data_IF_964240640290
#
_entry.id   IF_964240640290
#
_cell.length_a   1.000
_cell.length_b   1.000
_cell.length_c   1.000
_cell.angle_alpha   90.00
_cell.angle_beta   90.00
_cell.angle_gamma   90.00
#
_symmetry.space_group_name_H-M   'P 1'
#
loop_
_entity.id
_entity.type
_entity.pdbx_description
1 polymer ?
#
# COMPACT_ATOMS: atom_id res chain seq x y z
N UNK A 1 0.16 23.39 0.29
CA UNK A 1 0.10 22.30 0.44
C UNK A 1 1.32 21.76 1.31
N UNK A 2 1.03 20.85 1.97
CA UNK A 2 1.77 20.28 2.74
C UNK A 2 1.92 18.64 2.35
N UNK A 3 3.31 18.69 1.93
CA UNK A 3 3.95 17.19 1.36
C UNK A 3 5.08 16.96 2.24
N UNK A 4 5.17 17.06 3.70
CA UNK A 4 6.61 17.02 4.17
C UNK A 4 6.31 15.82 4.67
N UNK A 5 5.40 15.15 4.96
CA UNK A 5 4.51 13.75 5.33
C UNK A 5 3.99 12.86 4.76
N UNK A 6 4.66 12.06 3.59
CA UNK A 6 3.61 11.85 2.58
C UNK A 6 2.74 10.74 3.31
N UNK A 7 1.80 10.57 2.78
CA UNK A 7 0.74 9.21 3.48
C UNK A 7 0.34 8.64 2.61
N UNK A 8 -0.28 7.13 2.91
CA UNK A 8 -0.89 6.11 1.89
C UNK A 8 -2.31 6.72 2.08
N UNK A 9 -2.66 7.30 0.56
CA UNK A 9 -3.98 7.45 0.36
C UNK A 9 -4.21 6.94 -1.39
N UNK A 10 -5.66 6.48 -1.33
CA UNK A 10 -6.04 6.46 -2.48
C UNK A 10 -5.51 6.90 -3.69
N UNK A 11 -5.14 6.15 -4.49
CA UNK A 11 -4.01 6.20 -5.96
C UNK A 11 -2.59 6.30 -5.80
N UNK A 12 -2.62 5.56 -4.78
CA UNK A 12 -0.79 5.79 -4.35
C UNK A 12 -0.22 4.32 -4.36
N UNK A 13 0.91 4.45 -4.84
CA UNK A 13 1.47 3.20 -4.93
C UNK A 13 2.72 2.86 -3.78
N UNK A 14 2.44 1.35 -2.89
CA UNK A 14 3.03 1.81 -1.57
C UNK A 14 3.94 0.42 -1.77
N UNK A 15 5.23 0.70 -1.64
CA UNK A 15 6.09 -0.39 -1.36
C UNK A 15 6.27 -0.78 -0.29
N UNK A 16 5.97 -2.49 -0.01
CA UNK A 16 6.23 -3.06 0.91
C UNK A 16 7.44 -3.85 1.25
N UNK A 17 7.76 -4.56 2.36
CA UNK A 17 8.49 -5.68 2.39
C UNK A 17 7.69 -7.27 1.38
N UNK A 18 6.12 -6.96 1.41
CA UNK A 18 5.80 -7.91 1.32
C UNK A 18 5.43 -7.95 -0.32
N UNK A 19 5.47 -7.20 -0.98
CA UNK A 19 5.48 -6.86 -2.29
C UNK A 19 4.62 -5.09 -2.47
N UNK A 20 4.03 -5.04 -3.72
CA UNK A 20 4.06 -3.44 -4.06
C UNK A 20 2.17 -3.57 -3.83
N UNK A 21 1.72 -2.37 -3.58
CA UNK A 21 0.35 -2.50 -3.61
C UNK A 21 -0.34 -1.49 -3.98
N UNK A 22 -1.39 -0.90 -4.86
CA UNK A 22 -1.95 -0.07 -5.47
C UNK A 22 -3.66 0.04 -4.60
N UNK A 23 -3.49 1.05 -3.93
CA UNK A 23 -4.69 1.91 -3.56
C UNK A 23 -5.58 1.82 -4.30
N UNK A 24 -6.95 1.29 -4.62
CA UNK A 24 -7.69 1.81 -5.54
C UNK A 24 -9.38 1.68 -5.28
N UNK A 25 -9.97 1.46 -5.98
CA UNK A 25 -11.50 1.64 -5.91
C UNK A 25 -11.89 0.08 -6.15
N UNK A 26 -10.88 -0.83 -6.97
CA UNK A 26 -11.15 -2.17 -7.13
C UNK A 26 -10.04 -3.02 -6.69
N UNK A 27 -10.08 -4.20 -6.76
CA UNK A 27 -9.41 -5.57 -6.32
C UNK A 27 -8.86 -6.16 -8.04
N UNK A 28 -7.75 -6.34 -7.79
CA UNK A 28 -7.02 -7.15 -8.87
C UNK A 28 -5.25 -7.46 -8.44
N UNK A 29 -4.69 -8.21 -9.42
CA UNK A 29 -3.40 -8.09 -9.70
C UNK A 29 -3.00 -7.54 -10.97
N UNK A 30 -1.78 -6.85 -11.14
CA UNK A 30 -1.24 -6.09 -12.36
C UNK A 30 -0.49 -6.94 -12.33
N UNK A 31 0.38 -6.85 -13.50
CA UNK A 31 1.81 -7.31 -13.52
C UNK A 31 2.20 -6.12 -14.88
N UNK A 32 3.51 -5.76 -14.08
CA UNK A 32 4.08 -4.48 -14.96
C UNK A 32 5.24 -4.93 -15.06
N UNK A 33 6.09 -5.14 -16.19
CA UNK A 33 7.87 -5.56 -16.09
C UNK A 33 8.17 -6.28 -15.30
N UNK A 34 7.37 -7.64 -15.07
CA UNK A 34 7.52 -8.40 -14.55
C UNK A 34 7.65 -8.25 -12.83
N UNK A 35 7.18 -6.87 -12.26
CA UNK A 35 6.72 -7.11 -11.22
C UNK A 35 5.33 -7.05 -10.85
N UNK A 36 5.25 -7.82 -9.72
CA UNK A 36 3.34 -8.14 -9.43
C UNK A 36 3.22 -6.51 -8.69
N UNK A 37 1.89 -6.01 -8.71
CA UNK A 37 1.36 -5.27 -8.05
C UNK A 37 -0.62 -5.39 -7.55
N UNK A 38 -0.29 -5.50 -6.32
CA UNK A 38 -2.01 -6.07 -6.03
C UNK A 38 -2.62 -4.62 -5.97
N UNK A 39 -3.58 -4.22 -6.63
CA UNK A 39 -4.30 -3.90 -6.45
C UNK A 39 -5.84 -4.24 -4.98
N UNK A 40 -5.98 -2.98 -4.61
CA UNK A 40 -6.42 -3.61 -3.36
C UNK A 40 -7.57 -2.02 -3.14
N UNK A 41 -8.71 -2.43 -2.68
CA UNK A 41 -9.83 -1.61 -2.18
C UNK A 41 -9.25 -0.98 -1.42
N UNK A 42 -9.71 0.43 -0.87
CA UNK A 42 -9.46 1.47 0.73
C UNK A 42 -10.36 0.77 1.19
N UNK A 43 -11.69 0.05 0.93
CA UNK A 43 -12.77 -0.74 1.59
C UNK A 43 -12.52 -1.82 2.53
N UNK A 44 -11.08 -2.64 1.78
CA UNK A 44 -10.87 -3.86 2.35
C UNK A 44 -9.82 -3.92 3.59
N UNK A 45 -9.79 -4.83 4.16
CA UNK A 45 -9.10 -4.86 5.22
C UNK A 45 -7.74 -4.07 5.62
N UNK A 46 -7.11 -4.83 4.66
CA UNK A 46 -5.94 -4.60 4.32
C UNK A 46 -5.61 -2.87 4.11
N UNK A 47 -6.30 -2.17 2.87
CA UNK A 47 -6.71 -1.35 2.45
C UNK A 47 -6.80 -0.09 3.30
N UNK A 48 -7.75 -0.14 4.40
CA UNK A 48 -8.45 0.21 5.78
C UNK A 48 -6.66 0.34 6.91
N UNK A 49 -6.62 -1.37 6.51
CA UNK A 49 -4.92 -0.69 7.56
C UNK A 49 -3.44 0.56 6.95
N UNK A 50 -3.78 0.62 5.43
CA UNK A 50 -2.92 1.06 4.87
C UNK A 50 -2.62 2.77 4.80
N UNK A 51 -4.28 2.53 4.73
CA UNK A 51 -4.93 3.92 5.13
C UNK A 51 -4.03 4.60 5.89
N UNK A 52 -3.09 6.17 5.66
CA UNK A 52 -2.72 7.11 6.83
C UNK A 52 -1.70 6.81 7.20
N UNK A 53 -1.22 5.39 5.99
CA UNK A 53 0.53 5.11 7.02
C UNK A 53 1.25 5.95 6.43
N UNK A 54 2.25 6.24 7.17
CA UNK A 54 3.46 6.75 6.58
C UNK A 54 5.13 5.67 6.28
N UNK A 55 5.85 6.11 5.47
CA UNK A 55 6.90 5.13 5.39
C UNK A 55 7.61 5.70 6.26
N UNK A 56 8.21 4.00 6.53
CA UNK A 56 8.58 3.29 8.04
C UNK A 56 7.86 3.30 8.88
N UNK A 57 6.57 2.90 8.86
CA UNK A 57 5.43 1.88 9.85
C UNK A 57 4.85 0.84 9.26
N UNK A 58 4.90 0.28 10.25
CA UNK A 58 4.59 -1.00 9.44
C UNK A 58 3.30 -1.41 10.41
N UNK A 59 2.84 -2.51 10.12
CA UNK A 59 1.64 -2.86 10.32
C UNK A 59 1.06 -4.16 10.37
N UNK A 60 0.62 -5.17 11.12
CA UNK A 60 0.27 -6.25 10.71
C UNK A 60 -1.01 -6.73 9.94
N UNK A 61 -1.03 -7.84 9.42
CA UNK A 61 -2.42 -7.98 9.07
C UNK A 61 -2.30 -9.68 7.99
N UNK A 62 -3.31 -10.64 8.84
CA UNK A 62 -3.32 -11.89 8.97
C UNK A 62 -1.61 -12.53 8.99
N UNK A 63 -1.20 -12.42 9.93
CA UNK A 63 0.19 -12.88 10.85
C UNK A 63 1.36 -12.31 10.38
N UNK A 64 1.16 -11.32 9.38
CA UNK A 64 2.21 -11.12 8.64
C UNK A 64 2.71 -9.85 8.88
N UNK A 65 3.78 -9.10 9.04
CA UNK A 65 4.35 -7.43 9.37
C UNK A 65 4.29 -6.83 7.76
N UNK A 66 3.89 -6.04 7.81
CA UNK A 66 4.07 -5.03 6.69
C UNK A 66 4.76 -4.06 6.54
N UNK A 67 5.71 -3.77 6.01
CA UNK A 67 6.50 -2.03 6.37
C UNK A 67 6.40 -1.75 5.21
N UNK A 68 5.90 -0.59 5.35
CA UNK A 68 6.11 0.44 4.19
C UNK A 68 7.26 1.32 3.82
N UNK A 69 8.44 0.74 2.89
CA UNK A 69 9.56 0.81 2.83
C UNK A 69 9.43 2.40 1.41
N UNK A 70 8.49 2.33 0.73
CA UNK A 70 8.20 3.63 -0.09
C UNK A 70 6.54 4.27 -0.31
N UNK A 71 6.85 4.84 -0.74
CA UNK A 71 5.90 5.94 -1.53
C UNK A 71 6.15 6.06 -2.95
N UNK A 72 5.56 5.57 -3.84
CA UNK A 72 5.86 5.60 -5.23
C UNK A 72 4.88 6.38 -5.88
#
# INVERSE_FOLDING_TARGET
LNRAYPIVDLGGLIETNQGIYYLSIGIGKIEINSEIIYAISLNSPIGQLLKGKRVGEALEFRGKTLKINQLI
#
